data_IF_271101859677
#
_entry.id   IF_271101859677
#
_cell.length_a   1.000
_cell.length_b   1.000
_cell.length_c   1.000
_cell.angle_alpha   90.00
_cell.angle_beta   90.00
_cell.angle_gamma   90.00
#
_symmetry.space_group_name_H-M   'P 1'
#
loop_
_entity.id
_entity.type
_entity.pdbx_description
1 polymer ?
#
# COMPACT_ATOMS: atom_id res chain seq x y z
N UNK A 1 11.38 -1.94 4.31
CA UNK A 1 9.82 -1.43 4.36
C UNK A 1 9.60 -1.92 3.45
N UNK A 2 8.39 -2.78 3.60
CA UNK A 2 7.11 -3.13 2.61
C UNK A 2 6.51 -1.97 2.01
N UNK A 3 6.00 -1.96 0.78
CA UNK A 3 4.98 -1.32 0.30
C UNK A 3 3.91 -1.76 0.98
N UNK A 4 2.52 -0.77 1.41
CA UNK A 4 1.40 -1.04 1.76
C UNK A 4 0.57 -0.09 0.63
N UNK A 5 -0.15 -0.86 -0.34
CA UNK A 5 -0.77 -0.02 -1.13
C UNK A 5 -1.93 1.06 -0.31
N UNK A 6 -1.91 2.21 -1.11
CA UNK A 6 -3.07 3.13 -0.74
C UNK A 6 -3.77 3.83 -1.85
N UNK A 7 -4.92 4.14 -2.18
CA UNK A 7 -5.51 4.49 -3.14
C UNK A 7 -5.25 5.93 -3.17
N UNK A 8 -4.62 6.58 -4.95
CA UNK A 8 -4.02 7.36 -5.18
C UNK A 8 -2.87 7.45 -4.99
N UNK A 9 -2.26 6.73 -4.79
CA UNK A 9 -0.73 6.29 -4.59
C UNK A 9 0.19 6.57 -6.06
N UNK A 10 1.19 7.51 -6.07
CA UNK A 10 1.96 7.53 -7.47
C UNK A 10 3.16 5.98 -6.98
N UNK A 11 3.14 5.24 -7.88
CA UNK A 11 4.22 3.68 -7.74
C UNK A 11 5.08 3.72 -9.22
N UNK A 12 6.17 3.61 -9.12
CA UNK A 12 7.20 3.03 -10.20
C UNK A 12 7.31 1.16 -9.68
N UNK A 13 6.56 0.90 -11.11
CA UNK A 13 5.99 -0.41 -11.64
C UNK A 13 7.35 -1.10 -12.16
N UNK A 14 7.89 -1.88 -11.40
CA UNK A 14 8.93 -2.38 -12.29
C UNK A 14 9.00 -3.67 -13.02
N UNK A 15 8.94 -3.66 -14.60
CA UNK A 15 8.35 -5.16 -15.08
C UNK A 15 9.57 -6.14 -15.22
N UNK A 16 10.81 -5.52 -14.77
CA UNK A 16 11.41 -6.76 -14.87
C UNK A 16 11.10 -8.14 -13.52
N UNK A 17 11.54 -6.94 -12.56
CA UNK A 17 10.90 -7.81 -10.93
C UNK A 17 9.48 -8.73 -10.86
N UNK A 18 8.67 -7.88 -11.68
CA UNK A 18 7.39 -8.59 -11.55
C UNK A 18 7.50 -9.97 -12.85
N UNK A 19 8.08 -10.07 -13.79
CA UNK A 19 8.54 -10.67 -14.83
C UNK A 19 8.98 -12.38 -13.43
N UNK A 20 9.92 -11.54 -13.39
CA UNK A 20 10.61 -12.79 -12.23
C UNK A 20 10.13 -13.07 -11.33
N UNK A 21 9.25 -12.32 -10.95
CA UNK A 21 8.22 -13.04 -9.91
C UNK A 21 7.40 -14.27 -10.11
N UNK A 22 6.64 -13.53 -11.24
CA UNK A 22 5.58 -14.60 -11.65
C UNK A 22 6.24 -15.64 -12.27
N UNK A 23 7.23 -15.78 -13.02
CA UNK A 23 8.29 -17.21 -13.42
C UNK A 23 8.44 -18.00 -12.17
N UNK A 24 9.38 -17.14 -11.16
CA UNK A 24 9.70 -18.27 -9.88
C UNK A 24 8.33 -18.71 -9.51
N UNK A 25 7.03 -18.27 -9.34
CA UNK A 25 6.31 -18.80 -8.75
C UNK A 25 5.21 -19.87 -9.25
N UNK A 26 5.93 -20.07 -10.70
CA UNK A 26 5.13 -20.52 -11.58
C UNK A 26 3.65 -20.02 -11.70
N UNK A 27 3.28 -18.72 -11.68
CA UNK A 27 2.13 -18.41 -11.58
C UNK A 27 1.53 -17.94 -12.90
N UNK A 28 -0.01 -18.49 -13.04
CA UNK A 28 -0.40 -18.26 -14.45
C UNK A 28 -1.46 -16.92 -14.30
N UNK A 29 -0.94 -15.96 -13.32
CA UNK A 29 -1.04 -14.55 -13.67
C UNK A 29 -0.23 -13.93 -15.14
N UNK A 30 -1.15 -12.94 -16.07
CA UNK A 30 -0.47 -12.64 -16.69
C UNK A 30 0.01 -10.85 -16.54
N UNK A 31 1.27 -11.19 -16.51
CA UNK A 31 1.69 -9.52 -16.34
C UNK A 31 1.58 -8.69 -17.81
N UNK A 32 1.61 -7.20 -17.78
CA UNK A 32 0.71 -6.30 -18.50
C UNK A 32 1.70 -6.29 -19.79
N UNK A 33 3.39 -6.99 -19.56
CA UNK A 33 4.53 -6.89 -21.17
C UNK A 33 3.00 -7.89 -21.51
N UNK A 34 2.62 -8.86 -21.54
CA UNK A 34 1.69 -9.86 -22.23
C UNK A 34 1.21 -9.06 -23.26
N UNK A 35 0.23 -8.32 -22.56
CA UNK A 35 -0.70 -6.96 -23.56
C UNK A 35 0.07 -5.85 -24.14
N UNK A 36 0.92 -5.59 -23.74
CA UNK A 36 1.45 -4.25 -23.92
C UNK A 36 2.70 -4.42 -24.93
N UNK A 37 3.50 -5.90 -24.93
CA UNK A 37 4.76 -6.19 -25.34
C UNK A 37 5.59 -5.22 -25.28
N UNK A 38 6.84 -4.55 -26.19
CA UNK A 38 7.52 -3.67 -25.88
C UNK A 38 7.36 -2.09 -25.76
N UNK A 39 5.67 -2.09 -25.48
CA UNK A 39 5.63 -0.38 -25.68
C UNK A 39 5.83 0.22 -23.65
N UNK A 40 5.53 -1.04 -23.16
CA UNK A 40 5.82 -1.13 -21.95
C UNK A 40 7.52 -0.57 -21.12
N UNK A 41 7.62 0.18 -20.45
CA UNK A 41 9.28 0.64 -20.07
C UNK A 41 9.78 -0.54 -19.06
N UNK A 42 10.78 -0.64 -18.64
CA UNK A 42 11.92 -1.30 -17.73
C UNK A 42 10.81 -1.14 -16.43
N UNK A 43 10.66 0.32 -16.61
CA UNK A 43 10.37 1.20 -14.84
C UNK A 43 8.73 2.07 -15.42
N UNK A 44 7.94 2.07 -14.97
CA UNK A 44 6.95 3.04 -15.19
C UNK A 44 6.11 3.79 -14.30
N UNK A 45 5.90 5.32 -14.58
CA UNK A 45 4.93 5.97 -13.46
C UNK A 45 3.94 5.21 -14.01
N UNK A 46 2.90 4.54 -12.53
CA UNK A 46 1.85 4.49 -12.00
C UNK A 46 0.67 4.81 -11.22
N UNK A 47 -0.13 4.98 -10.97
CA UNK A 47 -1.30 5.78 -10.33
C UNK A 47 -2.18 4.29 -9.40
N UNK A 48 -2.38 4.24 -8.55
CA UNK A 48 -2.67 3.37 -7.86
C UNK A 48 -4.63 3.69 -8.13
N UNK A 49 -5.25 3.57 -8.71
CA UNK A 49 -6.66 3.98 -9.09
C UNK A 49 -7.90 3.24 -8.54
N UNK A 50 -7.82 1.58 -8.32
CA UNK A 50 -8.43 0.57 -7.75
C UNK A 50 -7.81 0.05 -6.68
N UNK A 51 -8.25 -0.54 -5.50
CA UNK A 51 -7.82 -1.46 -4.50
C UNK A 51 -9.44 -2.02 -3.95
N UNK A 52 -9.17 -3.75 -4.11
CA UNK A 52 -10.04 -4.75 -3.65
C UNK A 52 -9.42 -5.34 -2.80
N UNK A 53 -9.98 -5.46 -1.58
CA UNK A 53 -9.76 -6.26 -0.80
C UNK A 53 -10.24 -8.04 -0.93
N UNK A 54 -9.77 -9.22 -0.95
CA UNK A 54 -10.27 -10.69 -1.16
C UNK A 54 -9.66 -11.16 -0.16
N UNK A 55 -10.87 -12.44 -0.06
CA UNK A 55 -9.79 -13.51 0.68
C UNK A 55 -9.57 -14.66 -0.46
N UNK A 56 -8.14 -15.22 0.15
CA UNK A 56 -7.53 -16.06 -0.86
C UNK A 56 -8.51 -17.87 -0.87
N UNK A 57 -9.18 -18.22 -2.22
CA UNK A 57 -9.73 -19.38 -1.28
C UNK A 57 -8.90 -20.44 -0.84
N UNK A 58 -9.31 -20.81 0.39
CA UNK A 58 -8.05 -21.88 0.76
C UNK A 58 -7.30 -22.06 1.95
N UNK A 59 -6.79 -20.61 1.60
CA UNK A 59 -5.77 -19.98 3.00
C UNK A 59 -6.54 -19.45 3.85
N UNK A 60 -7.95 -18.78 3.55
CA UNK A 60 -7.82 -17.60 4.57
C UNK A 60 -7.84 -16.16 4.62
N UNK A 61 -6.35 -15.95 3.86
CA UNK A 61 -5.44 -15.26 3.97
C UNK A 61 -6.15 -14.33 2.91
N UNK A 62 -6.12 -12.93 3.37
CA UNK A 62 -6.46 -11.43 2.74
C UNK A 62 -5.70 -10.59 1.68
N UNK A 63 -5.64 -11.13 0.16
CA UNK A 63 -5.28 -10.69 -0.71
C UNK A 63 -5.51 -9.08 -1.14
N UNK A 64 -4.72 -8.26 -1.72
CA UNK A 64 -4.68 -6.95 -2.26
C UNK A 64 -5.06 -6.82 -3.90
N UNK A 65 -6.00 -6.76 -4.36
CA UNK A 65 -5.96 -6.94 -5.98
C UNK A 65 -6.23 -5.31 -5.80
N UNK A 66 -4.61 -4.99 -6.87
CA UNK A 66 -4.85 -2.79 -7.37
C UNK A 66 -5.09 -2.94 -8.41
N UNK A 67 -5.62 -1.57 -8.98
CA UNK A 67 -5.44 -1.28 -10.79
C UNK A 67 -4.49 -0.29 -10.48
N UNK A 68 -3.80 -0.23 -11.96
CA UNK A 68 -2.94 0.45 -11.64
C UNK A 68 -2.49 1.22 -13.05
N UNK A 69 -2.87 2.27 -13.22
CA UNK A 69 -2.66 3.08 -14.58
C UNK A 69 -1.69 3.65 -14.76
N UNK A 70 -1.15 3.41 -16.06
CA UNK A 70 -0.07 4.15 -16.37
C UNK A 70 0.01 5.66 -16.88
N UNK A 71 0.74 6.46 -15.76
CA UNK A 71 0.20 8.08 -15.91
C UNK A 71 1.79 8.70 -17.04
N UNK A 72 3.00 8.41 -16.68
CA UNK A 72 4.06 9.10 -17.48
C UNK A 72 3.49 9.50 -18.84
N UNK A 73 3.85 11.03 -19.03
CA UNK A 73 2.97 11.01 -20.53
C UNK A 73 4.07 10.69 -21.63
N UNK A 74 5.34 10.57 -21.46
CA UNK A 74 6.10 10.54 -22.02
C UNK A 74 6.25 8.49 -22.78
N UNK A 75 5.13 7.90 -21.58
CA UNK A 75 5.13 6.25 -21.62
C UNK A 75 4.44 6.00 -22.93
N UNK A 76 4.89 5.30 -23.94
CA UNK A 76 3.82 4.70 -24.64
C UNK A 76 2.64 3.96 -24.67
N UNK A 77 2.32 3.63 -23.21
CA UNK A 77 1.08 2.82 -22.17
C UNK A 77 0.44 4.31 -21.75
N UNK A 78 1.07 4.96 -21.60
CA UNK A 78 0.30 6.28 -21.00
C UNK A 78 -1.11 6.23 -21.06
N UNK A 79 -1.73 6.40 -19.78
CA UNK A 79 -3.93 6.08 -19.94
C UNK A 79 -4.13 4.96 -20.05
N UNK A 80 -2.94 3.68 -20.30
CA UNK A 80 -3.57 2.41 -19.51
C UNK A 80 -3.81 1.97 -18.87
N UNK A 81 -4.07 0.45 -18.51
CA UNK A 81 -4.34 0.72 -16.76
C UNK A 81 -3.81 -0.96 -17.00
N UNK A 82 -3.34 -1.93 -16.27
CA UNK A 82 -3.60 -2.92 -15.74
C UNK A 82 -4.39 -3.60 -13.94
N UNK A 83 -4.31 -5.00 -13.85
CA UNK A 83 -4.29 -4.87 -12.64
C UNK A 83 -3.35 -6.30 -12.03
N UNK A 84 -3.09 -5.96 -10.74
CA UNK A 84 -2.34 -7.02 -10.35
C UNK A 84 -2.55 -7.29 -8.93
N UNK A 85 -2.63 -8.48 -8.73
CA UNK A 85 -2.86 -8.80 -7.08
C UNK A 85 -1.24 -9.04 -6.54
N UNK A 86 -1.48 -7.63 -5.20
CA UNK A 86 -0.34 -7.48 -4.73
C UNK A 86 0.20 -8.98 -3.85
N UNK A 87 1.48 -9.39 -4.23
CA UNK A 87 1.87 -10.81 -3.18
C UNK A 87 2.47 -9.94 -2.46
N UNK A 88 1.99 -11.45 -1.25
CA UNK A 88 3.50 -11.55 -0.14
C UNK A 88 4.77 -11.51 -0.60
N UNK A 89 5.55 -10.51 -1.00
CA UNK A 89 6.64 -10.17 -0.69
C UNK A 89 7.76 -10.36 0.44
N UNK A 90 8.18 -11.82 1.27
CA UNK A 90 8.72 -12.22 2.11
C UNK A 90 10.51 -12.17 2.20
N UNK A 91 10.74 -12.44 1.15
CA UNK A 91 12.16 -13.05 0.23
C UNK A 91 12.03 -12.46 -1.34
N UNK A 92 11.29 -11.66 -1.65
CA UNK A 92 11.18 -11.51 -3.08
C UNK A 92 11.50 -9.85 -2.82
N UNK A 93 12.09 -9.12 -3.50
CA UNK A 93 12.93 -7.93 -3.85
C UNK A 93 11.37 -7.26 -4.40
N UNK A 94 10.84 -5.74 -3.66
CA UNK A 94 9.81 -4.81 -3.83
C UNK A 94 10.26 -4.89 -5.41
N UNK A 95 8.68 -5.57 -6.25
CA UNK A 95 8.97 -4.48 -7.51
C UNK A 95 7.67 -3.62 -7.92
N UNK A 96 7.13 -3.21 -6.69
CA UNK A 96 6.24 -1.76 -7.14
C UNK A 96 6.34 -1.01 -5.77
N UNK A 97 7.14 0.07 -5.93
CA UNK A 97 7.73 0.82 -5.09
C UNK A 97 7.76 2.25 -5.23
N UNK A 98 6.95 2.97 -4.28
CA UNK A 98 6.70 4.15 -3.64
C UNK A 98 6.94 5.24 -4.58
N UNK A 99 6.87 5.93 -5.20
CA UNK A 99 7.29 7.20 -6.12
C UNK A 99 8.39 7.86 -5.45
N UNK A 100 7.84 8.16 -4.37
CA UNK A 100 8.97 9.22 -3.63
C UNK A 100 10.20 8.47 -3.55
N UNK A 101 10.02 7.57 -2.67
CA UNK A 101 10.87 6.45 -2.09
C UNK A 101 11.90 6.03 -2.92
N UNK A 102 11.40 5.74 -4.54
CA UNK A 102 12.63 5.50 -5.76
C UNK A 102 12.94 6.65 -6.04
N UNK A 103 12.68 7.63 -6.23
CA UNK A 103 13.17 9.34 -6.78
C UNK A 103 14.05 9.67 -5.50
N UNK A 104 14.18 9.51 -4.46
CA UNK A 104 14.90 10.16 -3.49
C UNK A 104 15.77 8.69 -3.13
N UNK A 105 15.37 7.99 -4.00
CA UNK A 105 16.57 6.86 -3.46
C UNK A 105 17.73 6.51 -4.72
N UNK A 106 17.63 7.52 -5.69
CA UNK A 106 17.93 7.92 -7.11
C UNK A 106 18.87 9.53 -6.40
N UNK A 107 18.82 9.95 -5.66
CA UNK A 107 19.85 11.14 -4.98
C UNK A 107 20.72 10.62 -4.54
N UNK A 108 21.52 9.64 -3.82
CA UNK A 108 22.20 9.10 -3.87
C UNK A 108 23.44 8.24 -5.06
N UNK A 109 24.23 9.14 -5.34
CA UNK A 109 25.33 8.72 -6.61
C UNK A 109 26.41 7.29 -5.87
N UNK A 110 25.64 6.23 -5.80
CA UNK A 110 26.37 4.55 -5.32
C UNK A 110 27.41 4.58 -5.78
N UNK A 111 28.54 4.29 -5.58
CA UNK A 111 29.43 3.62 -6.57
C UNK A 111 30.97 2.41 -6.09
N UNK A 112 30.97 1.91 -6.15
CA UNK A 112 31.67 0.37 -6.30
C UNK A 112 32.94 1.39 -5.31
N UNK A 113 32.89 0.25 -3.63
CA UNK A 113 33.58 0.48 -2.48
C UNK A 113 33.00 1.41 -1.43
N UNK A 114 31.33 2.05 -1.82
CA UNK A 114 30.84 2.77 -1.05
C UNK A 114 30.12 1.86 -0.12
N UNK A 115 29.84 1.98 1.28
CA UNK A 115 29.43 1.39 2.40
C UNK A 115 27.55 1.43 2.42
N UNK A 116 27.03 0.40 2.38
CA UNK A 116 25.42 0.80 2.73
C UNK A 116 25.39 -0.19 3.53
N UNK A 117 24.08 0.12 3.83
CA UNK A 117 23.11 -0.67 4.90
C UNK A 117 21.73 -1.24 4.00
N UNK A 118 21.55 -2.74 4.27
CA UNK A 118 19.93 -3.05 3.62
C UNK A 118 19.42 -3.83 5.30
N UNK A 119 17.94 -3.65 5.11
CA UNK A 119 17.13 -4.44 6.07
C UNK A 119 16.76 -5.73 5.37
N UNK A 120 17.20 -6.59 6.02
CA UNK A 120 16.90 -8.07 6.08
C UNK A 120 15.89 -8.74 6.90
N UNK A 121 14.74 -9.33 6.28
CA UNK A 121 13.93 -9.84 7.20
C UNK A 121 14.42 -11.51 7.73
N UNK A 122 14.29 -11.43 9.28
CA UNK A 122 14.39 -12.99 9.90
C UNK A 122 13.38 -12.88 10.48
N UNK A 123 13.73 -14.45 11.40
CA UNK A 123 12.25 -14.91 11.84
C UNK A 123 12.11 -14.20 13.68
N UNK A 124 10.87 -13.62 13.41
CA UNK A 124 10.78 -12.44 14.71
C UNK A 124 11.28 -11.00 14.15
N UNK A 125 11.41 -10.55 13.13
CA UNK A 125 11.44 -9.04 12.89
C UNK A 125 12.93 -8.89 11.97
N UNK A 126 13.12 -8.27 11.53
CA UNK A 126 13.98 -8.07 10.53
C UNK A 126 15.39 -7.07 10.83
N UNK A 127 16.69 -6.98 10.80
CA UNK A 127 17.44 -6.32 10.88
C UNK A 127 18.12 -5.52 9.86
N UNK A 128 18.92 -4.37 10.57
CA UNK A 128 19.96 -3.82 9.08
C UNK A 128 21.34 -4.65 9.01
N UNK A 129 21.72 -5.05 7.56
CA UNK A 129 22.98 -5.39 7.36
C UNK A 129 23.61 -5.24 6.97
N UNK A 130 25.06 -4.53 7.45
CA UNK A 130 25.50 -3.62 6.48
C UNK A 130 27.06 -4.42 5.46
N UNK A 131 26.39 -3.85 4.47
CA UNK A 131 27.49 -4.13 3.10
C UNK A 131 28.39 -3.24 2.60
N UNK A 132 28.81 -3.36 1.35
CA UNK A 132 29.99 -2.78 0.44
C UNK A 132 29.09 -3.31 -0.98
N UNK A 133 29.55 -2.19 -1.65
CA UNK A 133 29.33 -2.33 -3.15
C UNK A 133 30.29 -2.51 -3.78
N UNK A 134 30.37 -3.93 -4.25
CA UNK A 134 31.72 -4.56 -5.02
C UNK A 134 31.24 -4.01 -6.53
N UNK A 135 30.60 -3.74 -7.05
CA UNK A 135 29.90 -3.81 -8.32
C UNK A 135 28.37 -3.38 -9.06
N UNK A 136 28.38 -2.23 -10.14
CA UNK A 136 27.26 -2.00 -10.55
C UNK A 136 26.92 -2.22 -12.01
N UNK A 137 26.06 -3.61 -12.25
CA UNK A 137 25.60 -3.70 -13.62
C UNK A 137 24.16 -3.69 -13.75
N UNK A 138 23.29 -3.74 -14.72
CA UNK A 138 22.18 -4.69 -15.42
C UNK A 138 22.21 -5.85 -14.98
N UNK A 139 20.83 -5.88 -14.30
CA UNK A 139 20.89 -7.52 -14.14
C UNK A 139 20.47 -7.99 -15.35
N UNK A 140 20.00 -7.90 -16.41
CA UNK A 140 19.80 -8.63 -18.11
C UNK A 140 20.42 -7.35 -18.78
N UNK A 141 20.39 -8.28 -19.91
CA UNK A 141 20.40 -7.55 -21.44
C UNK A 141 19.25 -6.95 -22.24
N UNK A 142 18.08 -7.75 -21.49
CA UNK A 142 16.99 -7.23 -21.38
C UNK A 142 16.43 -6.14 -21.55
N UNK A 143 17.02 -5.70 -20.26
CA UNK A 143 16.48 -4.29 -19.40
C UNK A 143 17.58 -3.26 -19.38
N UNK A 144 18.46 -2.94 -20.26
CA UNK A 144 19.94 -1.92 -20.10
C UNK A 144 19.27 -0.44 -19.51
N UNK A 145 20.24 -0.45 -18.64
CA UNK A 145 19.90 0.59 -17.39
C UNK A 145 19.12 0.69 -16.21
N UNK A 146 18.16 -0.42 -16.22
CA UNK A 146 17.62 -0.64 -15.09
C UNK A 146 18.03 -0.27 -13.76
N UNK A 147 17.02 -0.10 -13.30
CA UNK A 147 17.48 0.58 -11.66
C UNK A 147 17.22 -0.94 -10.65
N UNK A 148 16.65 -1.90 -11.48
CA UNK A 148 16.21 -3.80 -10.80
C UNK A 148 17.65 -4.02 -10.54
N UNK A 149 17.73 -4.53 -8.71
CA UNK A 149 18.69 -5.15 -8.74
C UNK A 149 20.66 -4.97 -9.62
N UNK A 150 20.49 -3.29 -9.56
CA UNK A 150 22.41 -3.64 -10.30
C UNK A 150 23.17 -3.37 -9.15
N UNK A 151 23.04 -3.64 -7.67
CA UNK A 151 24.39 -3.33 -7.06
C UNK A 151 24.51 -5.08 -6.73
N UNK A 152 25.77 -5.40 -6.62
CA UNK A 152 26.48 -6.17 -6.03
C UNK A 152 26.91 -5.80 -4.73
N UNK A 153 26.61 -6.59 -4.03
CA UNK A 153 26.53 -5.75 -1.98
C UNK A 153 27.36 -7.10 -1.80
N UNK A 154 28.52 -6.85 -1.15
CA UNK A 154 29.03 -7.85 -0.46
C UNK A 154 28.15 -7.53 1.58
N UNK A 155 28.18 -8.96 2.01
CA UNK A 155 27.99 -8.55 3.53
C UNK A 155 29.08 -8.92 4.70
N UNK A 156 29.47 -10.56 4.64
CA UNK A 156 30.34 -10.89 4.94
C UNK A 156 31.36 -11.75 3.72
N UNK A 157 32.49 -12.37 4.10
CA UNK A 157 33.42 -12.98 3.13
C UNK A 157 33.12 -13.78 2.45
N UNK A 158 32.75 -13.02 0.62
CA UNK A 158 32.50 -13.97 -0.14
C UNK A 158 31.13 -13.99 -0.71
N UNK A 159 29.63 -13.65 0.60
CA UNK A 159 28.50 -13.45 0.13
C UNK A 159 28.30 -12.51 -0.42
N UNK A 160 27.98 -12.50 -2.06
CA UNK A 160 27.12 -11.40 -2.75
C UNK A 160 25.93 -11.29 -3.08
N UNK A 161 25.23 -10.33 -2.60
CA UNK A 161 23.50 -10.29 -3.26
C UNK A 161 23.44 -9.05 -3.85
N UNK A 162 22.53 -9.24 -4.93
CA UNK A 162 21.83 -8.19 -5.81
C UNK A 162 20.68 -6.99 -5.22
N UNK A 163 20.86 -6.00 -5.44
CA UNK A 163 19.89 -5.02 -4.85
C UNK A 163 19.97 -3.61 -5.72
N UNK A 164 18.45 -3.17 -5.54
CA UNK A 164 17.82 -2.14 -6.32
C UNK A 164 18.54 -0.60 -5.10
N UNK A 165 18.21 0.25 -6.07
CA UNK A 165 18.57 1.78 -5.39
C UNK A 165 17.59 2.29 -4.20
N UNK A 166 16.44 1.87 -4.36
CA UNK A 166 15.44 2.01 -3.03
C UNK A 166 15.58 0.87 -1.64
N UNK A 167 16.67 -0.21 -1.92
CA UNK A 167 16.78 -0.85 -0.53
C UNK A 167 18.26 -0.47 0.09
N UNK A 168 19.10 0.21 -0.48
CA UNK A 168 20.05 0.88 0.12
C UNK A 168 20.29 1.63 0.44
N UNK A 169 20.29 1.79 1.97
CA UNK A 169 20.93 3.02 3.00
C UNK A 169 22.12 3.72 3.38
N UNK A 170 22.10 5.13 3.09
CA UNK A 170 23.67 5.45 3.79
C UNK A 170 23.37 5.59 5.54
N UNK A 171 24.78 5.03 6.12
CA UNK A 171 24.87 4.59 7.32
C UNK A 171 24.89 5.97 8.41
N UNK A 172 25.19 6.55 7.65
CA UNK A 172 25.35 7.80 8.59
C UNK A 172 23.38 8.67 8.41
N UNK A 173 22.69 8.32 8.02
CA UNK A 173 21.53 9.31 7.45
C UNK A 173 20.49 8.57 8.84
N UNK A 174 20.08 9.23 9.66
CA UNK A 174 18.46 8.90 10.25
C UNK A 174 17.59 8.45 9.69
N UNK A 175 17.42 6.88 9.88
CA UNK A 175 16.42 6.65 8.97
C UNK A 175 14.63 7.41 9.16
N UNK A 176 14.82 7.49 10.52
CA UNK A 176 13.51 8.52 10.56
C UNK A 176 12.64 9.85 10.12
N UNK A 177 13.74 10.08 8.81
CA UNK A 177 13.86 11.40 8.21
C UNK A 177 12.90 11.19 7.31
N UNK A 178 12.88 10.33 6.36
CA UNK A 178 12.59 9.62 5.41
C UNK A 178 10.60 9.43 5.04
N UNK A 179 10.17 9.42 6.04
CA UNK A 179 8.90 8.34 6.29
C UNK A 179 7.98 9.84 6.71
N UNK A 180 8.75 10.81 7.06
CA UNK A 180 7.57 11.75 7.52
C UNK A 180 6.93 12.66 6.45
N UNK A 181 7.57 12.34 5.14
CA UNK A 181 7.17 13.58 4.24
C UNK A 181 5.52 13.29 3.60
N UNK A 182 5.01 12.54 3.28
CA UNK A 182 4.09 12.29 2.35
C UNK A 182 2.32 11.58 3.51
N UNK A 183 2.33 12.82 4.00
CA UNK A 183 0.63 12.54 4.61
C UNK A 183 -0.08 13.65 4.58
N UNK A 184 -1.09 13.43 4.17
CA UNK A 184 -2.57 14.09 4.23
C UNK A 184 -2.73 15.57 5.36
N UNK A 185 -2.81 16.68 4.27
CA UNK A 185 -2.02 17.91 4.95
C UNK A 185 -2.79 18.06 6.39
N UNK A 186 -2.13 18.88 7.18
CA UNK A 186 -2.28 18.65 8.76
C UNK A 186 -3.48 19.36 8.74
N UNK A 187 -4.66 20.31 7.99
CA UNK A 187 -5.88 21.21 7.92
C UNK A 187 -6.95 19.94 7.61
N UNK A 188 -6.71 18.96 6.82
CA UNK A 188 -7.43 17.80 6.38
C UNK A 188 -7.39 16.75 7.23
N UNK A 189 -6.17 16.67 8.13
CA UNK A 189 -6.11 15.83 8.97
C UNK A 189 -7.33 16.28 10.56
N UNK A 190 -6.80 17.47 10.81
CA UNK A 190 -7.58 18.21 11.95
C UNK A 190 -9.13 18.64 11.85
N UNK A 191 -9.22 18.78 10.48
CA UNK A 191 -10.80 18.40 10.26
C UNK A 191 -11.20 17.31 10.23
N UNK A 192 -10.61 16.06 9.86
CA UNK A 192 -11.12 14.73 9.86
C UNK A 192 -11.44 14.18 11.54
N UNK A 193 -9.90 14.62 12.35
CA UNK A 193 -10.50 14.61 13.97
C UNK A 193 -11.37 15.03 14.34
N UNK A 194 -11.82 16.21 13.98
CA UNK A 194 -12.79 17.03 14.65
C UNK A 194 -14.36 16.33 14.04
N UNK A 195 -13.91 15.80 13.09
CA UNK A 195 -15.07 14.77 12.60
C UNK A 195 -16.00 13.75 13.11
N UNK A 196 -14.60 12.85 13.82
CA UNK A 196 -14.65 11.68 14.46
C UNK A 196 -15.02 12.21 15.85
N UNK A 197 -14.15 13.51 16.48
CA UNK A 197 -15.33 14.00 17.93
C UNK A 197 -16.12 14.36 17.84
N UNK A 198 -17.04 14.91 16.86
CA UNK A 198 -18.28 15.15 16.55
C UNK A 198 -19.31 13.48 16.62
N UNK A 199 -19.29 12.84 16.14
CA UNK A 199 -19.20 11.53 15.95
C UNK A 199 -19.41 10.98 17.46
N UNK A 200 -18.46 10.78 18.37
CA UNK A 200 -18.69 10.87 19.39
C UNK A 200 -19.58 11.50 20.47
N UNK A 201 -19.37 12.60 20.06
CA UNK A 201 -20.60 13.54 21.11
C UNK A 201 -21.86 12.87 21.16
N UNK A 202 -21.79 12.55 19.50
CA UNK A 202 -23.00 12.65 18.89
C UNK A 202 -24.40 11.17 20.18
N UNK A 203 -23.19 10.40 20.41
CA UNK A 203 -23.29 9.11 21.23
C UNK A 203 -24.01 9.72 22.27
N UNK A 204 -23.48 10.91 23.06
CA UNK A 204 -23.64 10.92 24.38
C UNK A 204 -25.04 11.46 24.60
N UNK A 205 -26.28 10.80 24.72
CA UNK A 205 -27.42 11.15 24.47
C UNK A 205 -28.51 10.27 24.55
N UNK A 206 -28.42 9.19 24.67
CA UNK A 206 -29.01 7.78 24.53
C UNK A 206 -29.92 7.82 23.15
N UNK A 207 -29.63 8.21 21.69
CA UNK A 207 -29.64 7.80 20.62
C UNK A 207 -29.15 7.70 20.10
N UNK A 208 -29.31 6.29 19.97
CA UNK A 208 -27.81 5.73 18.39
C UNK A 208 -28.39 6.46 17.10
N UNK A 209 -28.82 7.39 16.89
CA UNK A 209 -28.58 7.97 15.64
C UNK A 209 -28.55 7.80 14.27
N UNK A 210 -27.21 7.29 14.53
CA UNK A 210 -26.29 7.00 13.94
C UNK A 210 -26.05 5.39 13.47
N UNK A 211 -26.21 4.79 14.67
CA UNK A 211 -25.84 3.36 14.62
C UNK A 211 -24.50 3.06 15.07
N UNK A 212 -23.57 4.29 15.57
CA UNK A 212 -22.30 4.53 16.17
C UNK A 212 -21.85 3.25 17.55
N UNK A 213 -22.97 3.36 18.14
CA UNK A 213 -22.61 2.94 19.19
C UNK A 213 -22.86 0.93 19.18
N UNK A 214 -23.74 0.80 18.28
CA UNK A 214 -24.24 -0.45 17.69
C UNK A 214 -22.90 -0.96 16.75
N UNK A 215 -22.45 -0.13 15.80
CA UNK A 215 -21.31 -0.13 15.38
C UNK A 215 -20.16 -0.77 15.58
N UNK A 216 -20.08 0.04 16.69
CA UNK A 216 -18.27 -0.20 17.74
C UNK A 216 -18.61 -1.69 18.16
N UNK A 217 -19.56 -1.86 18.84
CA UNK A 217 -19.70 -3.17 19.55
C UNK A 217 -19.85 -4.72 18.44
N UNK A 218 -20.56 -4.22 17.60
CA UNK A 218 -20.62 -5.31 16.04
C UNK A 218 -19.10 -5.18 15.80
N UNK A 219 -17.98 -4.59 15.73
CA UNK A 219 -17.17 -4.54 14.63
C UNK A 219 -15.62 -5.39 15.70
N UNK A 220 -15.99 -5.14 17.10
CA UNK A 220 -15.42 -5.95 17.99
C UNK A 220 -15.55 -7.24 18.09
N UNK A 221 -16.58 -8.06 17.35
CA UNK A 221 -16.95 -9.18 17.44
C UNK A 221 -16.27 -10.21 16.31
N UNK A 222 -15.76 -11.60 17.09
CA UNK A 222 -15.24 -12.26 15.54
C UNK A 222 -15.50 -12.62 14.60
N UNK A 223 -17.17 -12.72 14.77
CA UNK A 223 -18.04 -12.85 13.77
C UNK A 223 -17.87 -12.12 12.25
N UNK A 224 -18.16 -10.69 12.96
CA UNK A 224 -17.54 -9.96 12.10
C UNK A 224 -16.59 -9.71 11.84
N UNK A 225 -15.34 -9.70 12.11
CA UNK A 225 -14.18 -9.58 11.74
C UNK A 225 -13.21 -10.92 11.17
N UNK A 226 -14.32 -11.66 11.33
CA UNK A 226 -13.38 -12.89 10.17
C UNK A 226 -14.48 -13.19 8.82
N UNK A 227 -15.58 -12.03 8.67
CA UNK A 227 -16.23 -11.60 7.41
C UNK A 227 -15.59 -10.69 6.74
N UNK A 228 -14.82 -10.48 6.77
CA UNK A 228 -14.37 -9.60 5.92
C UNK A 228 -12.68 -9.65 5.62
N UNK A 229 -11.72 -9.16 4.58
CA UNK A 229 -10.29 -9.70 4.47
C UNK A 229 -9.61 -8.66 5.01
N UNK A 230 -10.34 -6.94 5.02
CA UNK A 230 -9.50 -6.22 5.69
C UNK A 230 -10.42 -5.12 6.39
N UNK A 231 -10.81 -5.40 7.91
CA UNK A 231 -11.55 -5.76 9.18
C UNK A 231 -11.19 -3.94 9.89
N UNK A 232 -11.85 -3.09 8.16
CA UNK A 232 -11.55 -1.60 9.08
C UNK A 232 -12.91 -1.16 10.10
N UNK A 233 -12.48 -0.56 10.94
CA UNK A 233 -13.36 -0.19 12.09
C UNK A 233 -13.22 1.63 11.82
N UNK A 234 -14.18 2.25 12.91
CA UNK A 234 -14.10 3.60 13.16
C UNK A 234 -12.19 4.07 14.01
N UNK A 235 -11.96 3.10 14.95
CA UNK A 235 -11.17 3.13 15.58
C UNK A 235 -9.61 2.64 15.01
N UNK A 236 -9.62 1.89 14.39
CA UNK A 236 -8.50 1.79 13.21
C UNK A 236 -8.44 2.87 12.63
N UNK A 237 -8.94 3.50 11.86
CA UNK A 237 -9.39 4.84 10.90
C UNK A 237 -8.97 5.94 11.82
N UNK A 238 -9.65 6.35 13.03
CA UNK A 238 -8.95 7.22 13.67
C UNK A 238 -7.91 7.25 14.14
N UNK A 239 -7.48 5.66 14.33
CA UNK A 239 -5.98 5.52 14.63
C UNK A 239 -5.24 5.95 13.55
N UNK A 240 -5.38 5.29 12.76
CA UNK A 240 -4.51 6.17 11.23
C UNK A 240 -4.33 7.43 10.95
N UNK A 241 -5.85 7.64 11.28
CA UNK A 241 -5.77 9.56 10.90
C UNK A 241 -4.52 10.10 11.90
N UNK A 242 -4.82 9.71 13.43
CA UNK A 242 -3.77 10.14 14.41
C UNK A 242 -1.82 9.91 13.86
N UNK A 243 -1.65 9.15 13.49
CA UNK A 243 -0.64 8.19 12.89
C UNK A 243 -0.43 8.49 12.28
N UNK A 244 -0.70 9.91 11.10
CA UNK A 244 0.11 10.38 9.80
C UNK A 244 -0.40 9.23 8.47
N UNK A 245 -0.80 8.37 9.04
CA UNK A 245 -0.90 6.70 8.12
C UNK A 245 -1.21 7.12 6.41
N UNK A 246 -2.25 7.95 6.50
CA UNK A 246 -2.88 7.94 5.05
C UNK A 246 -2.00 9.29 4.14
N UNK A 247 -1.40 8.66 3.19
CA UNK A 247 -0.45 9.57 1.88
C UNK A 247 -1.64 10.34 1.42
N UNK A 248 -3.13 9.98 1.01
CA UNK A 248 -3.95 10.71 0.28
C UNK A 248 -4.81 11.14 0.52
N UNK A 249 -5.53 11.94 1.09
CA UNK A 249 -6.88 11.78 1.11
C UNK A 249 -8.00 10.83 0.27
N UNK A 250 -8.25 9.91 -0.64
CA UNK A 250 -8.34 9.44 -1.32
C UNK A 250 -7.94 8.13 -0.18
N UNK A 251 -7.20 7.76 -0.08
CA UNK A 251 -7.00 6.07 0.81
C UNK A 251 -7.80 6.61 1.97
N UNK A 252 -7.94 7.16 2.86
CA UNK A 252 -8.57 7.84 4.02
C UNK A 252 -10.23 7.53 3.29
N UNK A 253 -10.30 8.33 2.50
CA UNK A 253 -12.27 8.24 2.03
C UNK A 253 -12.87 6.54 1.61
N UNK A 254 -11.52 5.88 1.19
CA UNK A 254 -12.19 5.07 0.99
C UNK A 254 -11.87 3.59 1.80
N UNK A 255 -10.94 3.92 2.86
CA UNK A 255 -10.91 3.16 4.04
C UNK A 255 -12.62 3.41 4.81
N UNK A 256 -12.98 4.85 4.98
CA UNK A 256 -14.52 4.67 5.46
C UNK A 256 -15.19 4.24 4.77
N UNK A 257 -14.98 4.07 3.17
CA UNK A 257 -16.48 3.53 2.11
C UNK A 257 -16.63 2.33 2.38
N UNK A 258 -15.19 1.48 2.61
CA UNK A 258 -14.91 0.35 2.70
C UNK A 258 -15.48 -0.45 4.18
N UNK A 259 -15.41 0.12 5.26
CA UNK A 259 -15.86 0.28 6.84
C UNK A 259 -17.01 -0.01 6.81
N UNK A 260 -17.80 1.26 6.13
CA UNK A 260 -19.35 1.41 6.47
C UNK A 260 -20.15 0.47 5.25
N UNK A 261 -19.47 0.15 4.14
CA UNK A 261 -19.78 -1.13 2.99
C UNK A 261 -20.00 -2.17 3.89
N UNK A 262 -19.08 -2.55 4.68
CA UNK A 262 -18.88 -4.09 5.18
C UNK A 262 -19.74 -4.00 6.49
N UNK A 263 -19.84 -2.60 6.95
CA UNK A 263 -21.13 -2.78 8.37
C UNK A 263 -22.22 -3.27 7.54
N UNK A 264 -22.54 -2.27 6.31
CA UNK A 264 -24.05 -3.13 6.02
C UNK A 264 -24.47 -4.04 5.19
N UNK A 265 -23.39 -4.65 4.75
CA UNK A 265 -23.57 -5.96 4.15
C UNK A 265 -23.50 -6.87 5.26
N UNK A 266 -22.63 -6.88 6.45
CA UNK A 266 -23.15 -7.28 7.59
C UNK A 266 -24.10 -7.50 8.38
N UNK A 267 -24.92 -6.20 8.77
CA UNK A 267 -26.30 -5.71 9.03
C UNK A 267 -27.35 -6.34 8.17
N UNK A 268 -27.19 -6.30 6.98
CA UNK A 268 -28.01 -6.55 6.07
C UNK A 268 -28.17 -8.98 6.33
N UNK A 269 -27.05 -9.20 6.04
CA UNK A 269 -26.76 -10.78 6.14
C UNK A 269 -27.46 -11.28 7.24
N UNK A 270 -26.77 -10.61 8.67
CA UNK A 270 -26.79 -11.72 9.90
C UNK A 270 -27.67 -10.97 10.79
N UNK A 271 -27.99 -10.24 10.71
CA UNK A 271 -28.82 -9.41 11.70
C UNK A 271 -30.47 -9.14 11.16
N UNK A 272 -30.41 -9.20 9.79
CA UNK A 272 -32.27 -8.72 9.03
C UNK A 272 -32.36 -7.35 9.27
N UNK A 273 -31.57 -6.43 10.11
CA UNK A 273 -31.62 -5.52 10.80
C UNK A 273 -31.34 -4.19 10.00
N UNK A 274 -32.89 -4.22 9.36
CA UNK A 274 -33.10 -3.31 8.36
C UNK A 274 -33.00 -1.55 8.73
N UNK A 275 -33.18 -1.41 10.27
CA UNK A 275 -32.93 -0.21 10.76
C UNK A 275 -31.78 -0.25 10.99
N UNK A 276 -30.42 -0.70 11.82
CA UNK A 276 -29.55 -0.27 11.32
C UNK A 276 -28.85 -0.97 9.74
N UNK A 277 -29.33 -1.15 8.83
CA UNK A 277 -29.00 -0.84 7.44
C UNK A 277 -29.06 0.27 6.90
N UNK A 278 -30.22 1.32 7.56
CA UNK A 278 -30.41 2.35 7.37
C UNK A 278 -29.92 3.38 8.11
N UNK A 279 -29.12 3.20 8.97
CA UNK A 279 -28.26 3.65 9.87
C UNK A 279 -26.89 3.97 9.28
N UNK A 280 -26.45 3.09 8.55
CA UNK A 280 -25.34 3.05 7.94
C UNK A 280 -25.24 3.81 6.44
N UNK A 281 -26.20 3.39 5.74
CA UNK A 281 -26.96 4.60 4.13
C UNK A 281 -26.95 6.15 5.46
N UNK A 282 -27.27 6.50 6.51
CA UNK A 282 -27.37 8.01 6.71
C UNK A 282 -26.22 8.24 7.34
N UNK A 283 -25.44 6.91 7.85
CA UNK A 283 -23.70 7.48 8.29
C UNK A 283 -22.50 7.77 7.18
N UNK A 284 -22.75 7.11 5.72
CA UNK A 284 -22.05 7.08 4.56
C UNK A 284 -22.71 8.45 4.26
N UNK A 285 -24.29 9.15 3.98
CA UNK A 285 -24.57 10.35 3.57
C UNK A 285 -24.11 11.32 4.06
N UNK A 286 -23.68 10.97 5.62
CA UNK A 286 -23.18 12.07 6.70
C UNK A 286 -21.29 12.37 6.35
N UNK A 287 -20.99 11.20 5.75
CA UNK A 287 -19.16 11.50 5.31
C UNK A 287 -19.70 11.59 4.40
N UNK A 288 -20.05 11.38 3.28
CA UNK A 288 -20.13 11.98 2.13
C UNK A 288 -19.99 13.52 1.41
N UNK A 289 -21.42 13.70 2.53
CA UNK A 289 -21.29 15.59 2.87
C UNK A 289 -20.73 16.32 3.67
N UNK A 290 -20.28 15.59 4.37
CA UNK A 290 -18.44 16.13 5.25
C UNK A 290 -16.87 15.84 4.21
N UNK A 291 -17.37 15.04 3.61
CA UNK A 291 -16.20 15.01 2.74
C UNK A 291 -15.92 15.55 1.55
N UNK A 292 -17.14 15.78 1.10
CA UNK A 292 -17.28 16.58 -0.75
C UNK A 292 -16.69 18.04 -0.09
N UNK A 293 -16.69 18.39 1.37
CA UNK A 293 -15.97 20.08 1.60
C UNK A 293 -14.57 19.91 1.18
N UNK A 294 -13.83 18.83 2.02
CA UNK A 294 -12.43 18.80 1.51
C UNK A 294 -11.95 18.91 -0.02
#
# INVERSE_FOLDING_TARGET
CRYIPQLGDQVIYLRQGHQEYIESRNSQERGPWMKYKEKIKDAEICLVDDIKYKTLPGSGESCCKIRLIFIDPLSKVSGKHFELTLPELVDDPDFLVEKTRYDSSLERDWSPGDRCSVWWNEEGGGCWWDGRIVSISDKSADFPGSQWERFNVEYDADDVHRHSHWELHDKDTEWEQTQAQHSIDFDTRKTMLSLFAKLDQSTRGNHDKLGIMKLRQTSERPDFINTFPVPLTLEIIELRIKNSYYRTFQAMNHDVKVMLSNARDYFAKHAKNADMSEKMSRLSDWFERKLSKL
#
